data_IF_755262902514
#
_entry.id   IF_755262902514
#
_cell.length_a   1.000
_cell.length_b   1.000
_cell.length_c   1.000
_cell.angle_alpha   90.00
_cell.angle_beta   90.00
_cell.angle_gamma   90.00
#
_symmetry.space_group_name_H-M   'P 1'
#
loop_
_entity.id
_entity.type
_entity.pdbx_description
1 polymer ?
#
# COMPACT_ATOMS: atom_id res chain seq x y z
N UNK A 1 17.51 -19.50 14.01
CA UNK A 1 16.42 -18.76 13.80
C UNK A 1 15.83 -17.86 12.72
N UNK A 2 14.85 -17.85 12.69
CA UNK A 2 14.36 -17.75 11.55
C UNK A 2 14.08 -16.32 11.48
N UNK A 3 15.09 -15.47 10.72
CA UNK A 3 14.55 -14.25 10.15
C UNK A 3 13.69 -13.41 9.49
N UNK A 4 13.12 -12.79 9.88
CA UNK A 4 11.57 -12.35 9.50
C UNK A 4 12.39 -11.00 8.08
N UNK A 5 11.64 -11.56 6.78
CA UNK A 5 12.54 -10.45 5.93
C UNK A 5 11.51 -9.49 5.36
N UNK A 6 11.77 -8.39 5.27
CA UNK A 6 11.19 -6.84 4.51
C UNK A 6 10.54 -7.16 3.27
N UNK A 7 9.47 -6.75 2.66
CA UNK A 7 9.12 -7.34 1.33
C UNK A 7 8.98 -6.63 0.39
N UNK A 8 9.33 -6.21 -0.43
CA UNK A 8 9.24 -5.05 -1.54
C UNK A 8 8.27 -4.84 -2.72
N UNK A 9 7.06 -4.04 -2.62
CA UNK A 9 6.37 -4.87 -3.33
C UNK A 9 6.30 -3.47 -4.48
N UNK A 10 7.34 -3.38 -5.37
CA UNK A 10 7.46 -2.24 -6.24
C UNK A 10 8.64 -1.02 -5.46
N UNK A 11 8.38 0.13 -5.79
CA UNK A 11 9.24 1.51 -5.58
C UNK A 11 8.99 1.86 -4.20
N UNK A 12 7.82 1.66 -3.96
CA UNK A 12 7.28 3.04 -2.60
C UNK A 12 6.50 2.15 -1.93
N UNK A 13 6.33 1.06 -2.31
CA UNK A 13 5.80 -0.29 -0.77
C UNK A 13 6.28 -1.15 -0.38
N UNK A 14 6.26 -1.34 0.98
CA UNK A 14 7.03 -2.57 1.53
C UNK A 14 6.31 -2.90 3.00
N UNK A 15 6.36 -4.24 2.98
CA UNK A 15 6.00 -5.28 4.43
C UNK A 15 6.74 -5.37 4.85
N UNK A 16 7.30 -4.65 6.27
CA UNK A 16 8.67 -4.79 6.94
C UNK A 16 8.15 -5.60 8.39
N UNK A 17 8.35 -6.82 8.84
CA UNK A 17 7.49 -7.30 10.17
C UNK A 17 8.34 -6.39 11.21
N UNK A 18 9.41 -5.63 11.05
CA UNK A 18 9.59 -4.64 12.38
C UNK A 18 8.84 -3.40 12.32
N UNK A 19 8.13 -3.15 11.38
CA UNK A 19 6.91 -1.71 10.82
C UNK A 19 5.74 -2.36 10.93
N UNK A 20 5.52 -1.68 12.19
CA UNK A 20 3.48 -1.96 11.96
C UNK A 20 3.07 -3.53 11.92
N UNK A 21 4.13 -4.36 12.41
CA UNK A 21 3.65 -5.83 12.62
C UNK A 21 3.90 -6.31 10.98
N UNK A 22 4.00 -5.70 10.09
CA UNK A 22 4.38 -6.40 8.52
C UNK A 22 3.22 -6.34 7.93
N UNK A 23 2.53 -4.52 8.08
CA UNK A 23 1.28 -4.35 7.65
C UNK A 23 1.98 -3.58 6.11
N UNK A 24 1.37 -3.54 5.18
CA UNK A 24 1.59 -2.70 3.77
C UNK A 24 1.81 -1.53 4.44
N UNK A 25 2.96 -0.75 4.21
CA UNK A 25 3.45 0.20 4.29
C UNK A 25 4.40 1.37 3.25
N UNK A 26 3.93 2.77 3.27
CA UNK A 26 4.95 3.24 2.20
C UNK A 26 6.62 3.65 2.60
N UNK A 27 7.46 3.07 1.98
CA UNK A 27 8.77 2.96 2.31
C UNK A 27 9.14 4.36 3.13
N UNK A 28 10.07 4.15 4.40
CA UNK A 28 10.51 5.16 4.96
C UNK A 28 9.26 5.82 5.68
N UNK A 29 8.45 5.34 5.41
CA UNK A 29 6.76 6.16 6.95
C UNK A 29 6.29 5.03 7.59
N UNK A 30 5.41 5.34 8.27
CA UNK A 30 4.35 3.91 9.05
C UNK A 30 3.08 4.34 8.11
N UNK A 31 3.07 4.88 7.48
CA UNK A 31 2.02 5.27 6.49
C UNK A 31 1.08 4.14 6.31
N UNK A 32 0.08 3.47 6.51
CA UNK A 32 -0.50 2.41 6.32
C UNK A 32 -1.05 2.43 4.28
N UNK A 33 -0.57 1.46 3.74
CA UNK A 33 -1.41 1.93 2.27
C UNK A 33 -2.98 1.74 2.82
N UNK A 34 -3.58 0.63 3.20
CA UNK A 34 -4.89 0.71 3.53
C UNK A 34 -5.95 2.16 3.80
N UNK A 35 -5.03 2.71 4.75
CA UNK A 35 -5.30 3.89 5.06
C UNK A 35 -5.93 5.02 3.61
N UNK A 36 -4.87 5.17 2.89
CA UNK A 36 -4.55 5.78 1.98
C UNK A 36 -5.56 4.89 0.31
N UNK A 37 -5.90 4.00 0.36
CA UNK A 37 -6.82 3.06 -0.53
C UNK A 37 -8.22 3.61 0.53
N UNK A 38 -8.21 3.76 1.53
CA UNK A 38 -9.56 4.42 2.24
C UNK A 38 -10.26 5.86 2.29
N UNK A 39 -9.01 6.63 2.05
CA UNK A 39 -9.36 7.74 1.97
C UNK A 39 -9.39 8.44 0.26
N UNK A 40 -9.20 7.28 -0.19
CA UNK A 40 -9.63 7.55 -1.42
C UNK A 40 -10.76 6.80 -2.02
N UNK A 41 -11.33 6.17 -1.22
CA UNK A 41 -12.48 5.81 -1.56
C UNK A 41 -13.65 6.75 -0.74
N UNK A 42 -13.10 7.74 0.23
CA UNK A 42 -13.92 8.65 0.48
C UNK A 42 -13.85 10.09 -0.49
N UNK A 43 -13.39 10.13 -1.43
CA UNK A 43 -13.59 10.81 -2.26
C UNK A 43 -12.40 11.79 -2.06
N UNK A 44 -11.70 11.95 -0.89
CA UNK A 44 -10.24 12.57 -1.09
C UNK A 44 -9.33 12.51 -2.46
N UNK A 45 -9.09 13.62 -2.90
CA UNK A 45 -8.12 13.62 -3.97
C UNK A 45 -7.01 13.57 -3.80
N UNK A 46 -5.61 13.40 -4.65
CA UNK A 46 -4.54 12.94 -4.32
C UNK A 46 -3.51 13.89 -3.50
N UNK A 47 -4.23 15.23 -4.06
CA UNK A 47 -3.40 16.25 -3.51
C UNK A 47 -3.42 16.20 -2.02
N UNK A 48 -4.78 16.15 -1.42
CA UNK A 48 -5.35 16.47 -0.25
C UNK A 48 -4.86 14.87 0.33
N UNK A 49 -4.23 13.93 0.14
CA UNK A 49 -4.30 12.84 0.78
C UNK A 49 -2.15 13.46 1.11
N UNK A 50 -1.71 13.76 -0.18
CA UNK A 50 -0.58 14.12 -0.13
C UNK A 50 -0.33 14.94 1.45
N UNK A 51 -1.07 16.00 1.22
CA UNK A 51 -1.23 17.12 2.01
C UNK A 51 -1.42 16.67 3.70
N UNK A 52 -2.64 15.78 3.78
CA UNK A 52 -2.69 14.75 5.17
C UNK A 52 -0.99 14.67 5.96
N UNK A 53 -0.43 13.84 5.01
CA UNK A 53 0.91 13.16 5.46
C UNK A 53 2.28 14.20 4.54
N UNK A 54 2.16 15.52 5.09
CA UNK A 54 2.87 16.33 5.15
C UNK A 54 3.68 16.41 3.54
N UNK A 55 3.08 15.86 2.37
CA UNK A 55 3.86 15.49 1.68
C UNK A 55 4.78 15.03 1.19
N UNK A 56 4.46 13.62 2.58
CA UNK A 56 5.39 12.14 2.52
C UNK A 56 5.08 11.43 1.39
N UNK A 57 3.91 11.59 0.65
CA UNK A 57 3.02 10.81 -0.51
C UNK A 57 3.38 11.64 -1.36
N UNK A 58 3.58 10.82 -2.79
CA UNK A 58 4.17 11.49 -4.10
C UNK A 58 2.56 10.63 -4.31
N UNK A 59 2.45 10.97 -5.58
CA UNK A 59 1.49 10.82 -6.84
C UNK A 59 1.98 9.94 -7.04
N UNK A 60 2.98 9.28 -7.84
CA UNK A 60 3.39 8.10 -8.01
C UNK A 60 3.28 6.74 -6.84
N UNK A 61 3.73 7.23 -5.41
CA UNK A 61 3.25 6.34 -4.70
C UNK A 61 1.96 5.88 -4.33
N UNK A 62 1.34 7.05 -4.58
CA UNK A 62 -0.19 6.50 -4.45
C UNK A 62 -0.77 5.76 -5.24
N UNK A 63 -0.51 6.38 -6.86
CA UNK A 63 -0.68 5.09 -8.02
C UNK A 63 -0.22 3.52 -7.77
N UNK A 64 1.27 3.82 -7.25
CA UNK A 64 1.59 2.33 -7.23
C UNK A 64 0.70 1.53 -6.04
N UNK A 65 0.29 1.93 -4.95
CA UNK A 65 -0.85 1.32 -4.19
C UNK A 65 -2.15 0.71 -4.67
N UNK A 66 -2.74 1.78 -5.58
CA UNK A 66 -3.78 1.68 -6.25
C UNK A 66 -3.47 0.21 -6.96
N UNK A 67 -2.52 0.49 -7.91
CA UNK A 67 -2.20 -0.99 -8.96
C UNK A 67 -1.67 -2.13 -8.28
N UNK A 68 -1.25 -2.39 -7.18
CA UNK A 68 -0.67 -3.42 -6.17
C UNK A 68 -2.28 -3.64 -5.32
N UNK A 69 -3.20 -3.04 -5.05
CA UNK A 69 -4.37 -3.33 -4.78
C UNK A 69 -5.16 -3.90 -5.95
N UNK A 70 -5.06 -3.55 -7.09
CA UNK A 70 -5.94 -3.99 -8.70
C UNK A 70 -5.49 -5.15 -8.45
N UNK A 71 -4.24 -5.33 -8.43
CA UNK A 71 -3.41 -7.47 -8.53
C UNK A 71 -3.54 -7.83 -8.06
N UNK A 72 -4.26 -7.40 -6.64
CA UNK A 72 -4.13 -8.32 -5.68
C UNK A 72 -5.81 -8.53 -5.43
N UNK A 73 -6.97 -8.12 -6.30
CA UNK A 73 -8.15 -7.76 -6.18
C UNK A 73 -8.29 -9.22 -7.63
N UNK A 74 -7.44 -9.21 -8.60
CA UNK A 74 -7.42 -9.64 -9.91
C UNK A 74 -7.43 -11.15 -9.31
N UNK A 75 -6.39 -11.82 -8.88
CA UNK A 75 -5.45 -12.88 -8.19
C UNK A 75 -6.96 -13.44 -7.82
N UNK A 76 -7.21 -12.58 -6.89
CA UNK A 76 -8.53 -13.24 -5.54
C UNK A 76 -9.77 -14.00 -6.83
N UNK A 77 -10.03 -12.56 -7.98
CA UNK A 77 -11.04 -13.02 -8.41
C UNK A 77 -10.23 -14.64 -9.48
N UNK A 78 -9.68 -14.40 -9.81
CA UNK A 78 -9.45 -15.66 -10.81
C UNK A 78 -9.21 -16.66 -9.59
N UNK A 79 -8.70 -16.66 -8.78
CA UNK A 79 -9.01 -18.46 -7.77
C UNK A 79 -10.58 -18.38 -7.67
N UNK A 80 -11.47 -17.64 -7.31
CA UNK A 80 -12.94 -18.04 -7.73
C UNK A 80 -13.45 -19.31 -8.74
N UNK A 81 -12.70 -18.17 -9.74
CA UNK A 81 -13.35 -18.64 -11.24
C UNK A 81 -12.57 -20.25 -11.31
N UNK A 82 -11.59 -20.04 -11.19
CA UNK A 82 -10.66 -21.73 -10.91
C UNK A 82 -11.23 -22.67 -10.08
N UNK A 83 -12.05 -22.48 -9.09
CA UNK A 83 -12.66 -23.42 -8.36
C UNK A 83 -13.65 -24.45 -8.93
#
# INVERSE_FOLDING_TARGET
MTTRKRKDFGQYIVADPEICGGQWTFKGTRIFVQDVLSMLAKGYDWDRISAEFDGRLSHAAIAEAIELASAALRKKVERRRAA
#
